data_IF_775482553495
#
_entry.id   IF_775482553495
#
_cell.length_a   1.000
_cell.length_b   1.000
_cell.length_c   1.000
_cell.angle_alpha   90.00
_cell.angle_beta   90.00
_cell.angle_gamma   90.00
#
_symmetry.space_group_name_H-M   'P 1'
#
loop_
_entity.id
_entity.type
_entity.pdbx_description
1 polymer ?
#
# COMPACT_ATOMS: atom_id res chain seq x y z
N UNK A 1 24.18 18.20 -1.90
CA UNK A 1 24.40 18.70 -3.10
C UNK A 1 23.82 19.55 -3.72
N UNK A 2 24.02 20.88 -4.05
CA UNK A 2 23.64 21.54 -4.57
C UNK A 2 23.43 22.06 -6.53
N UNK A 3 21.93 21.73 -6.53
CA UNK A 3 21.96 21.88 -8.09
C UNK A 3 21.40 23.21 -8.27
N UNK A 4 21.55 23.85 -9.54
CA UNK A 4 21.36 24.96 -10.02
C UNK A 4 20.14 24.91 -11.43
N UNK A 5 18.95 25.73 -10.63
CA UNK A 5 17.36 25.52 -11.94
C UNK A 5 18.02 26.96 -12.71
N UNK A 6 17.64 27.44 -14.01
CA UNK A 6 17.04 28.07 -14.06
C UNK A 6 15.53 28.34 -14.35
N UNK A 7 15.18 29.08 -13.66
CA UNK A 7 13.33 29.04 -14.08
C UNK A 7 12.63 30.74 -14.49
N UNK A 8 12.03 30.53 -15.49
CA UNK A 8 11.33 31.45 -16.30
C UNK A 8 10.87 32.88 -14.96
N UNK A 9 11.03 34.49 -15.58
CA UNK A 9 10.98 35.34 -14.44
C UNK A 9 10.05 35.09 -13.90
N UNK A 10 8.37 34.79 -14.57
CA UNK A 10 7.19 34.45 -13.94
C UNK A 10 7.18 33.23 -13.16
N UNK A 11 7.50 31.97 -13.05
CA UNK A 11 7.61 31.29 -12.50
C UNK A 11 8.69 31.48 -10.71
N UNK A 12 9.38 32.46 -11.17
CA UNK A 12 10.51 32.53 -10.03
C UNK A 12 10.11 33.85 -8.95
N UNK A 13 8.89 34.76 -9.75
CA UNK A 13 7.74 35.39 -9.09
C UNK A 13 6.45 35.04 -8.29
N UNK A 14 6.55 33.80 -9.01
CA UNK A 14 5.22 32.74 -8.42
C UNK A 14 5.99 32.05 -7.58
N UNK A 15 6.98 31.69 -7.54
CA UNK A 15 7.52 30.74 -6.07
C UNK A 15 8.18 31.96 -4.90
N UNK A 16 8.51 32.71 -5.44
CA UNK A 16 8.61 33.51 -4.29
C UNK A 16 7.16 34.09 -3.12
N UNK A 17 6.29 34.43 -4.35
CA UNK A 17 4.54 35.03 -4.00
C UNK A 17 4.27 33.52 -2.87
N UNK A 18 4.36 32.63 -3.34
CA UNK A 18 3.68 31.44 -2.03
C UNK A 18 4.87 31.38 -1.50
N UNK A 19 6.08 31.22 -1.14
CA UNK A 19 6.89 30.65 -0.40
C UNK A 19 6.77 31.58 0.62
N UNK A 20 6.51 33.00 0.48
CA UNK A 20 5.98 34.10 1.25
C UNK A 20 4.48 33.99 1.94
N UNK A 21 3.55 33.80 1.39
CA UNK A 21 2.52 33.25 2.14
C UNK A 21 2.39 32.15 2.91
N UNK A 22 3.46 31.21 2.53
CA UNK A 22 3.42 30.05 3.52
C UNK A 22 4.98 30.26 4.77
N UNK A 23 5.36 31.90 4.86
CA UNK A 23 6.36 31.80 5.73
C UNK A 23 7.75 30.53 5.42
N UNK A 24 8.16 30.48 4.51
CA UNK A 24 9.18 29.20 4.16
C UNK A 24 9.99 30.01 3.14
N UNK A 25 11.47 29.49 2.50
CA UNK A 25 12.31 30.09 2.05
C UNK A 25 11.81 29.44 0.57
N UNK A 26 12.09 30.23 -0.47
CA UNK A 26 11.75 29.75 -1.87
C UNK A 26 12.07 28.10 -2.27
N UNK A 27 13.51 28.25 -1.58
CA UNK A 27 14.18 26.87 -2.23
C UNK A 27 13.64 25.88 -1.60
N UNK A 28 13.11 25.66 0.05
CA UNK A 28 12.47 24.76 0.35
C UNK A 28 10.84 24.76 -0.17
N UNK A 29 10.35 25.56 -0.49
CA UNK A 29 9.24 25.47 -1.32
C UNK A 29 9.19 24.77 -3.03
N UNK A 30 10.05 25.32 -3.30
CA UNK A 30 10.96 24.32 -4.98
C UNK A 30 10.99 22.78 -4.08
N UNK A 31 11.54 22.70 -3.27
CA UNK A 31 12.00 21.02 -3.19
C UNK A 31 10.91 20.60 -2.87
N UNK A 32 10.21 21.26 -1.59
CA UNK A 32 8.76 20.28 -1.43
C UNK A 32 8.01 19.97 -2.93
N UNK A 33 7.97 20.46 -4.13
CA UNK A 33 6.79 20.46 -5.47
C UNK A 33 7.62 20.02 -5.96
N UNK A 34 9.11 19.51 -5.87
CA UNK A 34 9.30 18.61 -6.62
C UNK A 34 9.63 17.35 -6.34
N UNK A 35 9.49 17.68 -5.09
CA UNK A 35 9.58 15.90 -3.92
C UNK A 35 8.03 15.51 -4.56
N UNK A 36 6.70 16.55 -4.53
CA UNK A 36 5.37 16.34 -4.59
C UNK A 36 5.18 15.57 -6.57
N UNK A 37 5.79 16.39 -6.88
CA UNK A 37 6.07 15.89 -8.96
C UNK A 37 6.68 14.42 -8.69
N UNK A 38 7.28 13.88 -8.22
CA UNK A 38 8.01 12.48 -8.35
C UNK A 38 7.72 11.52 -7.48
N UNK A 39 6.75 12.11 -6.43
CA UNK A 39 5.48 11.08 -5.89
C UNK A 39 4.66 10.42 -6.46
N UNK A 40 4.09 12.13 -6.89
CA UNK A 40 2.60 11.84 -7.75
C UNK A 40 3.18 11.24 -9.37
N UNK A 41 4.72 10.70 -9.77
CA UNK A 41 4.83 10.03 -10.89
C UNK A 41 5.10 8.99 -10.81
N UNK A 42 5.66 7.90 -9.45
CA UNK A 42 5.81 7.02 -8.97
C UNK A 42 4.87 6.29 -8.53
N UNK A 43 3.92 6.72 -8.03
CA UNK A 43 2.54 6.71 -8.06
C UNK A 43 1.94 6.37 -9.12
N UNK A 44 1.73 7.35 -10.43
CA UNK A 44 1.30 6.83 -11.83
C UNK A 44 1.98 5.64 -12.29
N UNK A 45 3.10 5.52 -12.11
CA UNK A 45 3.64 3.83 -12.33
C UNK A 45 3.53 2.89 -11.83
N UNK A 46 3.08 3.33 -10.20
CA UNK A 46 2.41 1.89 -9.87
C UNK A 46 1.28 1.67 -10.18
N UNK A 47 0.31 2.67 -10.43
CA UNK A 47 -1.20 2.31 -10.88
C UNK A 47 -1.15 1.31 -12.60
N UNK A 48 -0.14 2.33 -12.99
CA UNK A 48 0.04 1.57 -14.47
C UNK A 48 0.46 0.14 -14.37
N UNK A 49 1.40 -0.23 -13.50
CA UNK A 49 2.16 -1.30 -13.42
C UNK A 49 0.63 -2.59 -13.07
N UNK A 50 -0.06 -1.89 -11.63
CA UNK A 50 -1.11 -2.71 -11.29
C UNK A 50 -2.29 -3.17 -12.47
N UNK A 51 -2.70 -2.26 -13.20
CA UNK A 51 -2.91 -2.21 -14.33
C UNK A 51 -2.47 -3.34 -15.68
N UNK A 52 -1.25 -3.52 -15.20
CA UNK A 52 -0.78 -4.57 -16.33
C UNK A 52 -0.99 -5.43 -15.93
N UNK A 53 -0.57 -5.79 -14.74
CA UNK A 53 -0.69 -7.26 -13.55
C UNK A 53 -2.37 -7.83 -13.96
N UNK A 54 -3.32 -6.73 -13.93
CA UNK A 54 -4.71 -7.16 -14.11
C UNK A 54 -4.74 -7.44 -14.74
N UNK A 55 -4.50 -6.94 -15.76
CA UNK A 55 -4.55 -7.38 -17.66
C UNK A 55 -3.79 -8.47 -18.10
N UNK A 56 -3.18 -9.15 -17.18
CA UNK A 56 -2.53 -10.47 -17.85
C UNK A 56 -3.03 -11.53 -17.34
N UNK A 57 -2.54 -12.11 -18.62
CA UNK A 57 -3.79 -13.46 -18.65
C UNK A 57 -3.18 -14.46 -17.49
N UNK A 58 -4.27 -15.66 -16.93
CA UNK A 58 -3.50 -16.66 -16.04
C UNK A 58 -2.55 -17.08 -16.92
N UNK A 59 -1.53 -17.47 -16.19
CA UNK A 59 -0.20 -17.96 -16.94
C UNK A 59 -0.43 -19.59 -16.28
N UNK A 60 -0.71 -20.48 -16.39
CA UNK A 60 -1.08 -21.68 -16.52
C UNK A 60 0.53 -22.43 -15.99
N UNK A 61 1.87 -22.02 -16.45
CA UNK A 61 2.83 -22.24 -16.50
C UNK A 61 3.38 -21.75 -15.31
N UNK A 62 2.97 -20.83 -14.72
CA UNK A 62 2.69 -20.42 -13.06
C UNK A 62 2.52 -21.06 -12.07
N UNK A 63 0.95 -22.09 -12.64
CA UNK A 63 0.29 -22.61 -11.58
C UNK A 63 1.13 -23.96 -11.26
N UNK A 64 2.17 -24.20 -10.21
CA UNK A 64 2.54 -25.70 -10.08
C UNK A 64 1.39 -26.55 -8.91
N UNK A 65 0.67 -27.29 -9.66
CA UNK A 65 -0.22 -28.02 -8.60
C UNK A 65 0.69 -28.80 -7.94
N UNK A 66 0.24 -28.87 -6.19
CA UNK A 66 1.49 -29.53 -5.01
C UNK A 66 1.22 -31.17 -5.72
N UNK A 67 2.29 -31.46 -4.86
CA UNK A 67 3.49 -32.52 -5.56
C UNK A 67 2.91 -33.82 -4.45
N UNK A 68 2.13 -33.19 -3.83
CA UNK A 68 2.20 -34.27 -2.65
C UNK A 68 0.34 -34.11 -1.79
N UNK A 69 0.67 -35.12 -0.79
CA UNK A 69 -0.52 -35.28 0.19
C UNK A 69 -0.37 -34.32 1.15
N UNK A 70 -1.80 -33.08 0.77
CA UNK A 70 -1.56 -32.26 2.44
C UNK A 70 -1.60 -33.13 3.57
N UNK A 71 -2.59 -34.07 3.70
CA UNK A 71 -2.65 -35.28 4.64
C UNK A 71 -1.29 -35.66 5.01
N UNK A 72 -0.31 -35.77 4.28
CA UNK A 72 1.23 -36.34 4.44
C UNK A 72 1.74 -34.60 4.92
N UNK A 73 2.31 -33.68 4.25
CA UNK A 73 2.14 -32.70 4.64
C UNK A 73 2.10 -32.20 5.84
N UNK A 74 1.10 -32.17 6.54
CA UNK A 74 0.43 -31.70 8.02
C UNK A 74 1.32 -33.12 9.15
N UNK A 75 1.35 -34.34 8.43
CA UNK A 75 1.95 -35.62 9.54
C UNK A 75 3.32 -35.50 9.56
N UNK A 76 3.56 -34.77 8.95
CA UNK A 76 5.50 -35.10 8.83
C UNK A 76 5.42 -33.49 8.96
N UNK A 77 4.52 -32.40 9.80
CA UNK A 77 4.99 -31.04 10.23
C UNK A 77 5.62 -31.10 11.82
N UNK A 78 5.96 -30.29 12.28
CA UNK A 78 6.06 -30.46 13.67
C UNK A 78 5.30 -30.30 14.46
N UNK A 79 4.90 -31.38 15.29
CA UNK A 79 4.16 -31.18 16.34
C UNK A 79 4.44 -29.81 17.20
N UNK A 80 3.72 -29.46 17.46
CA UNK A 80 4.06 -28.22 18.53
C UNK A 80 3.63 -28.86 19.64
N UNK A 81 4.18 -29.27 20.68
CA UNK A 81 3.51 -29.70 22.38
C UNK A 81 3.60 -29.01 22.99
N UNK A 82 3.43 -27.40 22.90
CA UNK A 82 2.55 -26.58 23.37
C UNK A 82 1.93 -25.62 22.87
N UNK A 83 1.39 -26.49 21.54
CA UNK A 83 -0.06 -26.12 20.69
C UNK A 83 -1.50 -26.16 21.80
N UNK A 84 -1.88 -24.70 22.38
CA UNK A 84 -3.05 -24.79 22.91
C UNK A 84 -4.26 -24.44 21.97
N UNK A 85 -4.93 -25.67 22.00
CA UNK A 85 -6.01 -25.46 20.94
C UNK A 85 -7.66 -24.74 21.45
N UNK A 86 -7.49 -24.65 22.48
CA UNK A 86 -8.60 -23.59 23.82
C UNK A 86 -7.90 -22.52 23.58
N UNK A 87 -6.75 -21.62 23.61
CA UNK A 87 -6.42 -20.74 23.33
C UNK A 87 -6.87 -20.36 21.76
N UNK A 88 -6.04 -21.05 20.88
CA UNK A 88 -5.76 -20.21 19.82
C UNK A 88 -7.00 -19.89 19.48
N UNK A 89 -8.22 -21.12 19.83
CA UNK A 89 -10.08 -20.90 18.91
C UNK A 89 -10.51 -19.37 19.72
N UNK A 90 -9.92 -19.05 21.62
CA UNK A 90 -10.35 -18.14 21.72
C UNK A 90 -9.87 -16.60 21.10
N UNK A 91 -8.64 -16.91 20.57
CA UNK A 91 -7.74 -15.70 20.02
C UNK A 91 -8.43 -15.41 18.35
N UNK A 92 -8.81 -17.19 18.21
CA UNK A 92 -9.05 -16.79 16.67
C UNK A 92 -11.02 -16.01 16.67
N UNK A 93 -11.65 -16.49 17.63
CA UNK A 93 -12.76 -15.45 17.74
C UNK A 93 -13.18 -14.01 18.20
N UNK A 94 -12.20 -13.76 18.96
CA UNK A 94 -11.54 -12.32 19.48
C UNK A 94 -11.14 -11.07 17.70
N UNK A 95 -11.03 -12.17 17.11
CA UNK A 95 -10.37 -11.44 15.26
C UNK A 95 -11.67 -11.75 14.57
N UNK A 96 -12.22 -12.48 15.07
CA UNK A 96 -13.62 -12.69 13.54
C UNK A 96 -14.60 -11.84 14.18
N UNK A 97 -14.62 -11.58 15.07
CA UNK A 97 -15.51 -10.73 15.92
C UNK A 97 -15.00 -9.09 15.41
N UNK A 98 -13.62 -9.06 15.78
CA UNK A 98 -13.38 -7.61 15.07
C UNK A 98 -13.22 -7.46 13.76
N UNK A 99 -12.60 -7.87 12.95
CA UNK A 99 -13.59 -7.97 11.80
C UNK A 99 -14.95 -7.90 10.70
N UNK A 100 -15.86 -9.33 11.68
CA UNK A 100 -17.48 -8.20 11.50
C UNK A 100 -17.31 -6.72 11.59
N UNK A 101 -16.86 -6.70 12.83
CA UNK A 101 -16.90 -5.18 13.52
C UNK A 101 -16.82 -4.22 12.06
N UNK A 102 -15.22 -4.76 11.71
CA UNK A 102 -15.04 -3.49 10.75
C UNK A 102 -15.77 -3.71 9.69
N UNK A 103 -16.50 -4.73 9.14
CA UNK A 103 -17.41 -5.34 7.80
C UNK A 103 -18.94 -4.09 7.64
N UNK A 104 -19.23 -4.14 8.97
CA UNK A 104 -20.42 -3.62 9.56
C UNK A 104 -20.59 -1.91 9.29
N UNK A 105 -19.02 -1.91 9.76
CA UNK A 105 -18.87 0.05 9.89
C UNK A 105 -18.36 0.29 8.18
N UNK A 106 -18.08 -0.98 7.65
CA UNK A 106 -18.19 -0.22 6.31
C UNK A 106 -19.73 -0.39 5.10
N UNK A 107 -19.93 -1.35 5.45
CA UNK A 107 -21.37 -1.26 5.49
C UNK A 107 -22.34 -0.25 5.75
N UNK A 108 -22.25 0.34 6.66
CA UNK A 108 -22.92 1.49 7.03
C UNK A 108 -22.60 2.45 6.16
N UNK A 109 -21.41 2.73 6.00
CA UNK A 109 -20.70 3.72 5.55
C UNK A 109 -21.04 3.79 3.72
N UNK A 110 -21.20 2.66 2.91
CA UNK A 110 -21.09 2.25 1.67
C UNK A 110 -22.55 2.84 1.42
N UNK A 111 -23.51 2.57 2.37
CA UNK A 111 -25.60 2.30 2.14
C UNK A 111 -25.45 1.27 1.72
N UNK A 112 -25.05 -0.41 1.83
CA UNK A 112 -25.68 -1.25 1.90
C UNK A 112 -25.92 -2.09 2.94
N UNK A 113 -26.81 -1.26 3.96
CA UNK A 113 -27.31 -1.92 4.89
C UNK A 113 -29.24 -1.98 4.54
#
# INVERSE_FOLDING_TARGET
MTMQISLSDELAAYVQSCAKARAISPDQFVSELVTQAIIAEEAFQLEKLVAQIQNMPPNPASIRPAQGSLLEALRAGPDDPHFDQDAWQREWANVEAELKAITRANDITEGRG
#
